data_IF_724241478743
#
_entry.id   IF_724241478743
#
_cell.length_a   1.000
_cell.length_b   1.000
_cell.length_c   1.000
_cell.angle_alpha   90.00
_cell.angle_beta   90.00
_cell.angle_gamma   90.00
#
_symmetry.space_group_name_H-M   'P 1'
#
loop_
_entity.id
_entity.type
_entity.pdbx_description
1 polymer ?
#
# COMPACT_ATOMS: atom_id res chain seq x y z
N UNK A 1 16.99 -3.77 -15.54
CA UNK A 1 15.14 -3.57 -15.32
C UNK A 1 15.01 -4.58 -15.19
N UNK A 2 14.29 -4.26 -13.41
CA UNK A 2 13.50 -5.58 -13.25
C UNK A 2 11.83 -5.21 -13.16
N UNK A 3 11.37 -5.78 -14.39
CA UNK A 3 9.98 -5.05 -14.61
C UNK A 3 8.90 -6.23 -13.50
N UNK A 4 8.88 -5.30 -11.80
CA UNK A 4 7.69 -6.25 -11.67
C UNK A 4 7.56 -5.48 -10.01
N UNK A 5 6.86 -6.10 -9.27
CA UNK A 5 7.15 -5.71 -7.86
C UNK A 5 7.31 -7.54 -7.27
N UNK A 6 8.31 -7.53 -6.51
CA UNK A 6 8.77 -8.79 -5.67
C UNK A 6 7.18 -9.03 -4.98
N UNK A 7 6.16 -9.85 -5.36
CA UNK A 7 5.09 -9.66 -4.48
C UNK A 7 5.84 -11.27 -3.46
N UNK A 8 6.66 -12.16 -3.46
CA UNK A 8 7.09 -12.83 -2.43
C UNK A 8 7.90 -12.35 -1.19
N UNK A 9 7.85 -11.43 -1.53
CA UNK A 9 7.94 -10.37 0.18
C UNK A 9 7.11 -10.01 0.76
N UNK A 10 5.60 -10.33 0.63
CA UNK A 10 3.98 -9.92 1.56
C UNK A 10 3.83 -11.48 1.40
N UNK A 11 2.81 -11.51 2.65
CA UNK A 11 1.78 -12.87 2.11
C UNK A 11 0.80 -12.82 1.25
N UNK A 12 0.06 -13.55 1.48
CA UNK A 12 -1.45 -13.41 0.05
C UNK A 12 -2.38 -12.70 0.99
N UNK A 13 -2.69 -12.16 2.48
CA UNK A 13 -3.58 -11.53 2.74
C UNK A 13 -3.42 -9.71 2.61
N UNK A 14 -1.31 -9.83 2.75
CA UNK A 14 -1.35 -8.51 2.61
C UNK A 14 -1.29 -7.58 1.26
N UNK A 15 -0.98 -8.87 0.14
CA UNK A 15 -0.77 -8.55 -1.23
C UNK A 15 -2.54 -8.13 -1.72
N UNK A 16 -3.66 -8.71 -0.75
CA UNK A 16 -4.97 -8.60 -1.46
C UNK A 16 -5.35 -7.41 -0.62
N UNK A 17 -5.06 -7.04 0.44
CA UNK A 17 -5.27 -5.97 1.25
C UNK A 17 -4.49 -4.60 0.49
N UNK A 18 -3.30 -4.40 -0.30
CA UNK A 18 -3.00 -3.50 -0.89
C UNK A 18 -3.66 -3.45 -2.16
N UNK A 19 -3.79 -4.46 -3.31
CA UNK A 19 -4.70 -4.39 -3.77
C UNK A 19 -5.86 -3.40 -4.29
N UNK A 20 -6.59 -4.18 -2.95
CA UNK A 20 -8.06 -3.20 -2.59
C UNK A 20 -7.84 -1.90 -2.10
N UNK A 21 -6.70 -1.47 -1.32
CA UNK A 21 -6.31 -0.13 -0.76
C UNK A 21 -6.08 0.68 -2.25
N UNK A 22 -5.06 0.29 -2.81
CA UNK A 22 -4.81 0.70 -3.77
C UNK A 22 -5.35 1.14 -4.89
N UNK A 23 -6.79 0.20 -5.07
CA UNK A 23 -7.78 0.69 -6.28
C UNK A 23 -8.65 1.35 -5.56
N UNK A 24 -8.62 1.59 -4.51
CA UNK A 24 -10.10 2.51 -3.77
C UNK A 24 -9.40 3.89 -4.09
N UNK A 25 -10.48 4.53 -4.65
CA UNK A 25 -10.87 6.06 -4.96
C UNK A 25 -10.68 6.39 -3.64
N UNK A 26 -10.86 6.36 -2.70
CA UNK A 26 -9.86 7.40 -1.72
C UNK A 26 -9.32 7.16 -1.24
N UNK A 27 -7.95 6.63 -1.72
CA UNK A 27 -6.64 6.05 -1.63
C UNK A 27 -5.97 6.81 -3.02
N UNK A 28 -6.40 7.75 -3.49
CA UNK A 28 -5.84 7.89 -4.83
C UNK A 28 -4.68 8.33 -4.74
N UNK A 29 -5.20 9.23 -3.78
CA UNK A 29 -3.63 10.60 -3.05
C UNK A 29 -2.12 10.13 -2.08
N UNK A 30 -2.96 8.48 -1.84
CA UNK A 30 -1.58 7.85 -1.27
C UNK A 30 -0.78 7.00 -1.58
N UNK A 31 0.52 6.76 -1.34
CA UNK A 31 1.25 6.09 -1.56
C UNK A 31 1.97 5.10 -0.48
N UNK A 32 2.39 4.15 -1.16
CA UNK A 32 3.08 2.97 -0.05
C UNK A 32 4.36 3.54 -0.16
N UNK A 33 4.43 3.83 0.93
CA UNK A 33 5.86 3.80 1.48
C UNK A 33 6.64 2.86 2.28
N UNK A 34 7.75 3.03 2.86
CA UNK A 34 8.53 2.76 4.06
C UNK A 34 9.04 1.61 3.56
N UNK A 35 9.15 0.35 4.64
CA UNK A 35 9.42 -1.10 4.69
C UNK A 35 8.91 -1.40 3.36
N UNK A 36 7.88 -1.96 3.62
CA UNK A 36 7.06 -2.55 2.67
C UNK A 36 6.96 -2.04 0.87
N UNK A 37 7.19 -1.20 0.84
CA UNK A 37 7.38 -0.25 -0.75
C UNK A 37 8.39 -0.84 -1.01
N UNK A 38 9.86 -0.59 -0.27
CA UNK A 38 11.31 -0.99 -0.75
C UNK A 38 11.07 -3.08 -0.94
N UNK A 39 10.88 -3.46 0.00
CA UNK A 39 10.68 -4.74 -0.49
C UNK A 39 10.23 -5.20 -1.16
N UNK A 40 8.81 -4.63 -2.05
CA UNK A 40 7.91 -5.09 -3.30
C UNK A 40 8.95 -4.46 -4.48
N UNK A 41 9.31 -3.46 -4.27
CA UNK A 41 10.84 -2.94 -5.05
C UNK A 41 12.13 -3.58 -5.67
N UNK A 42 12.08 -3.83 -4.62
CA UNK A 42 13.78 -4.74 -5.01
C UNK A 42 13.91 -5.97 -4.10
N UNK A 43 13.04 -6.51 -3.45
CA UNK A 43 13.17 -7.88 -3.18
C UNK A 43 13.49 -8.33 -1.85
N UNK A 44 14.46 -6.78 -1.21
CA UNK A 44 15.00 -7.54 0.04
C UNK A 44 14.97 -7.77 1.40
N UNK A 45 13.64 -8.28 1.51
CA UNK A 45 13.18 -8.95 3.11
C UNK A 45 11.61 -9.20 2.81
N UNK A 46 11.31 -10.62 3.88
CA UNK A 46 9.57 -10.33 3.63
C UNK A 46 9.44 -8.68 4.92
N UNK A 47 8.18 -8.65 4.45
CA UNK A 47 7.73 -7.14 5.41
C UNK A 47 6.24 -7.36 5.24
N UNK A 48 5.50 -6.85 6.46
CA UNK A 48 3.81 -6.83 6.82
C UNK A 48 3.64 -5.63 7.10
N UNK A 49 3.88 -4.60 6.91
CA UNK A 49 3.82 -3.40 7.95
C UNK A 49 2.98 -2.38 6.35
N UNK A 50 1.88 -2.02 6.84
CA UNK A 50 1.18 -0.68 5.69
C UNK A 50 1.33 0.85 6.05
N UNK A 51 2.51 1.66 5.49
CA UNK A 51 2.56 2.60 5.33
C UNK A 51 2.14 3.31 4.46
N UNK A 52 1.13 4.24 4.63
CA UNK A 52 1.03 5.13 3.62
C UNK A 52 1.26 6.84 3.82
N UNK A 53 1.33 7.27 2.59
CA UNK A 53 1.77 8.89 2.65
C UNK A 53 0.49 9.46 1.89
N UNK A 54 0.06 11.00 2.05
CA UNK A 54 -0.47 11.77 1.14
C UNK A 54 0.09 13.16 1.53
N UNK A 55 0.07 13.93 0.31
CA UNK A 55 0.93 15.43 0.01
C UNK A 55 -0.50 16.40 0.74
N UNK A 56 -2.01 15.55 0.98
CA UNK A 56 -3.30 16.12 1.25
C UNK A 56 -2.85 17.02 2.47
N UNK A 57 -3.52 18.34 2.92
CA UNK A 57 -3.21 18.81 3.68
C UNK A 57 -4.33 18.07 5.23
N UNK A 58 -3.23 18.43 6.31
CA UNK A 58 -4.16 17.79 7.26
C UNK A 58 -5.85 17.50 7.37
N UNK A 59 -6.60 17.14 7.20
CA UNK A 59 -7.81 17.30 7.89
C UNK A 59 -8.65 17.80 6.34
N UNK A 60 -7.82 17.06 5.23
CA UNK A 60 -9.01 17.35 4.11
C UNK A 60 -9.45 15.68 3.23
N UNK A 61 -8.60 14.94 4.29
CA UNK A 61 -9.45 13.52 4.00
C UNK A 61 -11.06 14.20 4.56
N UNK A 62 -12.02 13.57 3.07
CA UNK A 62 -13.53 13.14 3.42
C UNK A 62 -13.35 11.79 3.63
N UNK A 63 -14.39 11.48 4.79
CA UNK A 63 -14.40 10.57 5.68
C UNK A 63 -14.35 9.29 4.52
N UNK A 64 -13.34 7.94 5.02
CA UNK A 64 -13.20 7.04 4.97
C UNK A 64 -14.26 6.17 5.29
N UNK A 65 -15.16 5.51 4.53
CA UNK A 65 -16.01 5.18 5.33
C UNK A 65 -15.40 3.51 5.15
N UNK A 66 -14.82 2.74 5.94
CA UNK A 66 -14.15 1.48 6.31
C UNK A 66 -15.46 0.77 6.35
N UNK A 67 -15.22 0.11 5.26
CA UNK A 67 -16.13 -1.14 3.76
C UNK A 67 -15.66 -2.17 5.13
N UNK A 68 -16.62 -2.75 6.06
CA UNK A 68 -16.65 -3.03 6.38
C UNK A 68 -16.67 -4.73 5.67
N UNK A 69 -15.74 -5.74 6.07
CA UNK A 69 -15.52 -6.86 5.27
C UNK A 69 -16.64 -7.98 6.11
#
# INVERSE_FOLDING_TARGET
MTSGLYWNTVNEILKESLILLLSSPQFAEFRLVGGTSLSLQIGHRLSVDIDLFSDLPYGKLTSIKLINF
#
